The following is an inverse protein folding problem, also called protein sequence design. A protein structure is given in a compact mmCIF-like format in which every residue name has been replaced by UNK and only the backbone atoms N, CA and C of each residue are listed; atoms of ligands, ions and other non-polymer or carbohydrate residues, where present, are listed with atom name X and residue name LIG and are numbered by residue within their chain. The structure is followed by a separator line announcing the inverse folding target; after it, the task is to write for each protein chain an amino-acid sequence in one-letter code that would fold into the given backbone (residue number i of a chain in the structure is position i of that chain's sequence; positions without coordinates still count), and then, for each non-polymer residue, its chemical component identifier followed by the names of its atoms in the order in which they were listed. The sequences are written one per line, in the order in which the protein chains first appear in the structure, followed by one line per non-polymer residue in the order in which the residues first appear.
data_IF_926939600108
#
_entry.id   IF_926939600108
#
_cell.length_a   1.000
_cell.length_b   1.000
_cell.length_c   1.000
_cell.angle_alpha   90.00
_cell.angle_beta   90.00
_cell.angle_gamma   90.00
#
_symmetry.space_group_name_H-M   'P 1'
#
loop_
_entity.id
_entity.type
_entity.pdbx_description
1 polymer ?
#
# COMPACT_ATOMS: atom_id res chain seq x y z
N UNK A 1 -3.53 19.22 -13.75
CA UNK A 1 -2.92 19.03 -12.26
C UNK A 1 -3.66 17.90 -11.64
N UNK A 2 -4.63 17.67 -12.53
CA UNK A 2 -5.49 16.85 -11.74
C UNK A 2 -4.96 15.20 -11.74
N UNK A 3 -4.51 14.59 -13.19
CA UNK A 3 -3.55 13.64 -13.49
C UNK A 3 -2.76 13.53 -12.56
N UNK A 4 -1.95 14.31 -12.07
CA UNK A 4 -0.94 14.10 -11.01
C UNK A 4 -1.55 13.62 -10.11
N UNK A 5 -2.36 14.12 -9.55
CA UNK A 5 -3.50 13.82 -8.24
C UNK A 5 -3.51 11.94 -8.12
N UNK A 6 -4.14 11.55 -9.62
CA UNK A 6 -4.17 10.59 -9.61
C UNK A 6 -3.56 9.12 -9.63
N UNK A 7 -2.17 10.05 -10.46
CA UNK A 7 -1.06 8.70 -10.43
C UNK A 7 -0.03 8.72 -8.92
N UNK A 8 -0.48 10.06 -8.17
CA UNK A 8 0.06 10.19 -6.66
C UNK A 8 -0.49 8.94 -6.10
N UNK A 9 -2.03 8.71 -6.29
CA UNK A 9 -2.84 8.05 -5.65
C UNK A 9 -2.64 6.16 -6.19
N UNK A 10 -2.04 6.26 -7.50
CA UNK A 10 -1.89 4.65 -7.96
C UNK A 10 -0.53 4.46 -7.49
N UNK A 11 0.16 5.88 -6.70
CA UNK A 11 1.84 4.95 -6.19
C UNK A 11 1.42 4.64 -4.84
N UNK A 12 0.46 5.02 -4.44
CA UNK A 12 0.50 4.97 -2.76
C UNK A 12 -0.07 3.90 -2.54
N UNK A 13 -1.28 3.25 -3.79
CA UNK A 13 -1.47 1.74 -3.39
C UNK A 13 -0.83 0.74 -3.59
N UNK A 14 -0.20 1.16 -4.49
CA UNK A 14 0.88 0.31 -5.64
C UNK A 14 2.11 0.20 -4.03
N UNK A 15 2.75 0.96 -3.16
CA UNK A 15 3.20 0.80 -2.22
C UNK A 15 2.82 0.18 -1.51
N UNK A 16 1.47 0.57 -0.71
CA UNK A 16 0.45 -0.19 -0.18
C UNK A 16 0.70 -1.46 -0.08
N UNK A 17 0.71 -1.96 -1.08
CA UNK A 17 0.47 -3.54 -1.32
C UNK A 17 2.06 -4.11 -1.49
N UNK A 18 2.65 -3.02 -1.08
CA UNK A 18 4.36 -4.07 -1.24
C UNK A 18 4.44 -5.44 -0.37
N UNK A 19 4.21 -5.12 1.13
CA UNK A 19 4.06 -6.37 2.00
C UNK A 19 3.40 -7.77 1.47
N UNK A 20 2.64 -7.58 0.49
CA UNK A 20 2.19 -8.53 0.17
C UNK A 20 2.88 -9.35 -0.89
N UNK A 21 3.25 -8.47 -1.78
CA UNK A 21 4.17 -8.83 -2.85
C UNK A 21 5.43 -9.42 -2.38
N UNK A 22 6.60 -8.45 -1.22
CA UNK A 22 7.57 -9.32 -0.41
C UNK A 22 7.47 -10.78 -0.49
N UNK A 23 6.65 -11.33 -0.11
CA UNK A 23 6.96 -12.85 -0.12
C UNK A 23 6.81 -13.21 -1.36
N UNK A 24 6.62 -13.08 -2.48
CA UNK A 24 7.42 -13.15 -3.67
C UNK A 24 8.66 -12.56 -4.14
N UNK A 25 9.31 -11.69 -3.61
CA UNK A 25 10.20 -11.32 -3.64
C UNK A 25 11.76 -11.34 -3.17
N UNK A 26 10.91 -11.76 -1.82
CA UNK A 26 12.05 -12.53 -0.48
C UNK A 26 13.38 -13.28 -1.74
N UNK A 27 13.18 -14.40 -2.20
CA UNK A 27 14.04 -15.31 -3.03
C UNK A 27 15.06 -13.64 -3.46
N UNK A 28 14.75 -12.78 -4.02
CA UNK A 28 15.60 -11.91 -5.33
C UNK A 28 15.92 -10.07 -3.95
N UNK A 29 15.44 -10.61 -3.02
CA UNK A 29 15.66 -8.71 -2.08
C UNK A 29 15.19 -9.20 -0.94
N UNK A 30 16.05 -8.85 0.14
CA UNK A 30 15.85 -8.59 1.51
C UNK A 30 14.77 -7.33 1.88
N UNK A 31 13.85 -7.76 1.91
CA UNK A 31 12.53 -7.02 2.30
C UNK A 31 11.93 -6.58 4.01
N UNK A 32 13.12 -7.74 5.02
CA UNK A 32 12.65 -7.79 6.00
C UNK A 32 12.72 -5.95 6.42
N UNK A 33 13.25 -5.21 6.61
CA UNK A 33 13.20 -3.59 6.92
C UNK A 33 12.10 -3.30 6.52
N UNK A 34 11.44 -3.25 4.99
CA UNK A 34 9.88 -2.66 4.98
C UNK A 34 9.44 -3.30 5.69
N UNK A 35 9.10 -4.75 5.28
CA UNK A 35 8.17 -5.44 5.90
C UNK A 35 8.12 -4.81 7.62
N UNK A 36 9.52 -4.42 8.78
CA UNK A 36 9.07 -3.90 9.51
C UNK A 36 8.30 -2.09 9.79
N UNK A 37 8.76 -1.39 8.68
CA UNK A 37 8.59 -0.44 8.59
C UNK A 37 6.87 -0.72 8.21
N UNK A 38 6.08 -1.67 7.55
CA UNK A 38 4.48 -1.63 7.62
C UNK A 38 4.29 -2.45 8.53
N UNK A 39 4.71 -3.17 9.45
CA UNK A 39 3.87 -3.25 10.55
C UNK A 39 4.19 -2.86 11.63
N UNK A 40 3.25 -2.12 12.70
CA UNK A 40 3.43 -1.09 13.62
C UNK A 40 2.95 -1.51 14.83
N UNK A 41 2.27 -3.22 14.54
CA UNK A 41 1.64 -3.42 15.65
C UNK A 41 0.72 -2.78 16.55
N UNK A 42 -0.20 -1.60 15.85
CA UNK A 42 -1.67 -1.10 16.42
C UNK A 42 -2.91 -2.00 16.17
N UNK A 43 -3.28 -1.53 14.95
CA UNK A 43 -4.01 -2.85 14.08
C UNK A 43 -3.71 -3.16 13.15
N UNK A 44 -4.42 -5.06 12.78
CA UNK A 44 -4.59 -5.31 11.64
C UNK A 44 -5.67 -5.73 11.13
N UNK A 45 -6.02 -6.23 9.83
CA UNK A 45 -7.52 -6.51 9.24
C UNK A 45 -6.79 -7.63 8.44
N UNK A 46 -7.53 -9.05 8.17
CA UNK A 46 -7.26 -10.16 7.64
C UNK A 46 -8.47 -10.01 6.33
N UNK A 47 -7.89 -9.77 5.51
CA UNK A 47 -8.69 -9.74 4.14
C UNK A 47 -8.34 -10.91 2.83
N UNK A 48 -9.05 -11.39 2.75
CA UNK A 48 -8.68 -12.29 1.61
C UNK A 48 -7.15 -13.15 1.63
N UNK A 49 -7.26 -13.67 2.60
CA UNK A 49 -5.81 -14.55 3.35
C UNK A 49 -4.66 -13.72 3.00
N UNK A 50 -4.72 -12.20 3.30
CA UNK A 50 -4.08 -11.49 3.65
C UNK A 50 -4.16 -10.28 5.03
N UNK A 51 -2.75 -10.65 5.96
CA UNK A 51 -3.06 -9.28 6.56
C UNK A 51 -3.10 -8.18 6.24
N UNK A 52 -3.52 -7.33 6.27
CA UNK A 52 -3.38 -5.91 6.29
C UNK A 52 -3.35 -4.96 7.26
N UNK A 53 -1.80 -4.30 7.57
CA UNK A 53 -1.07 -3.48 8.32
C UNK A 53 -2.09 -2.28 8.38
N UNK A 54 -2.15 -1.30 9.74
CA UNK A 54 -2.64 0.34 9.60
C UNK A 54 -1.80 0.58 8.60
N UNK A 55 -0.74 0.90 8.33
CA UNK A 55 -0.05 1.09 7.06
C UNK A 55 -0.22 0.95 5.70
N UNK A 56 -0.38 -0.48 5.86
CA UNK A 56 -1.26 -0.58 4.48
C UNK A 56 -2.44 -0.35 3.93
N UNK A 57 -3.26 -0.11 5.02
CA UNK A 57 -4.68 0.11 4.69
C UNK A 57 -4.46 1.51 4.62
N UNK A 58 -3.79 2.23 5.53
CA UNK A 58 -4.16 3.83 5.24
C UNK A 58 -3.26 4.10 3.76
N UNK A 59 -2.30 3.58 3.72
CA UNK A 59 -1.68 4.08 2.02
C UNK A 59 -2.74 3.82 1.10
N UNK A 60 -3.02 2.25 0.82
CA UNK A 60 -3.88 1.82 -0.44
C UNK A 60 -5.67 2.63 -0.18
N UNK A 61 -5.99 2.97 0.97
CA UNK A 61 -7.34 4.01 1.30
C UNK A 61 -7.50 5.51 1.06
N UNK A 62 -5.84 5.96 1.29
CA UNK A 62 -5.75 7.29 0.93
C UNK A 62 -5.53 7.53 -0.56
N UNK A 63 -4.70 6.43 -0.92
CA UNK A 63 -4.48 6.29 -2.34
C UNK A 63 -5.50 6.15 -3.68
N UNK A 64 -6.65 5.60 -2.92
CA UNK A 64 -7.88 5.15 -3.52
C UNK A 64 -8.48 6.46 -4.02
N UNK A 65 -8.57 7.59 -2.39
CA UNK A 65 -9.04 8.30 -2.68
C UNK A 65 -8.60 9.42 -3.52
N UNK A 66 -7.35 9.71 -3.75
CA UNK A 66 -6.37 10.39 -4.22
C UNK A 66 -6.97 10.25 -5.92
N UNK A 67 -6.69 9.06 -6.13
CA UNK A 67 -6.90 8.25 -7.46
C UNK A 67 -8.41 8.80 -8.07
N UNK A 68 -9.38 8.62 -7.13
CA UNK A 68 -10.81 9.30 -7.69
C UNK A 68 -10.85 10.58 -8.02
N UNK A 69 -10.20 11.49 -6.75
CA UNK A 69 -10.26 13.19 -6.95
C UNK A 69 -9.53 13.24 -8.46
N UNK A 70 -8.56 12.56 -8.40
CA UNK A 70 -7.48 13.17 -9.27
C UNK A 70 -7.93 12.32 -10.80
N UNK A 71 -9.23 11.38 -11.06
CA UNK A 71 -9.53 11.26 -12.26
C UNK A 71 -11.22 12.07 -12.30
N UNK A 72 -11.29 12.49 -11.59
CA UNK A 72 -12.67 13.17 -11.67
C UNK A 72 -12.83 14.60 -11.91
N UNK A 73 -11.66 15.42 -11.56
CA UNK A 73 -11.37 16.40 -11.86
C UNK A 73 -10.02 16.73 -13.00
#
# INVERSE_FOLDING_TARGET
MSKGIAILGLLLIIVGLLPIWAVYLQPYVDLAMIVGYFNQNIYSLDLAGYVFTEVMLGLVGFGVLLLIIGAVK
#
